data_IF_626995643591
#
_entry.id   IF_626995643591
#
_cell.length_a   1.000
_cell.length_b   1.000
_cell.length_c   1.000
_cell.angle_alpha   90.00
_cell.angle_beta   90.00
_cell.angle_gamma   90.00
#
_symmetry.space_group_name_H-M   'P 1'
#
loop_
_entity.id
_entity.type
_entity.pdbx_description
1 polymer ?
#
# COMPACT_ATOMS: atom_id res chain seq x y z
N UNK A 1 8.54 -34.69 21.85
CA UNK A 1 8.22 -33.77 22.44
C UNK A 1 6.44 -33.97 22.01
N UNK A 2 5.75 -34.17 22.98
CA UNK A 2 4.04 -33.97 22.64
C UNK A 2 3.53 -33.56 21.75
N UNK A 3 2.69 -34.14 20.67
CA UNK A 3 2.04 -33.03 19.64
C UNK A 3 1.01 -32.72 20.56
N UNK A 4 0.36 -32.67 21.40
CA UNK A 4 -0.19 -31.63 22.88
C UNK A 4 0.49 -30.69 22.68
N UNK A 5 1.86 -30.73 23.47
CA UNK A 5 2.51 -29.87 23.92
C UNK A 5 3.23 -28.82 22.91
N UNK A 6 3.71 -29.17 21.91
CA UNK A 6 3.80 -28.78 20.59
C UNK A 6 2.60 -27.65 20.43
N UNK A 7 1.47 -28.40 19.89
CA UNK A 7 0.38 -26.87 19.95
C UNK A 7 0.01 -26.27 20.70
N UNK A 8 -0.12 -26.50 21.92
CA UNK A 8 -0.02 -25.60 22.82
C UNK A 8 0.61 -25.08 23.07
N UNK A 9 2.49 -24.69 22.88
CA UNK A 9 3.58 -24.05 22.75
C UNK A 9 3.24 -22.96 21.79
N UNK A 10 3.26 -23.67 20.61
CA UNK A 10 3.18 -22.77 19.34
C UNK A 10 1.67 -21.71 19.33
N UNK A 11 0.57 -22.14 19.70
CA UNK A 11 -0.56 -21.01 20.07
C UNK A 11 -0.68 -20.14 21.26
N UNK A 12 0.09 -20.87 22.01
CA UNK A 12 0.43 -19.97 23.54
C UNK A 12 1.07 -19.05 22.95
N UNK A 13 2.34 -19.00 22.08
CA UNK A 13 3.36 -18.26 21.62
C UNK A 13 2.69 -17.29 20.88
N UNK A 14 1.73 -17.96 20.14
CA UNK A 14 0.87 -16.61 18.95
C UNK A 14 -0.60 -16.01 19.64
N UNK A 15 -0.62 -16.61 20.88
CA UNK A 15 -1.27 -15.65 21.38
C UNK A 15 -1.14 -14.37 22.54
N UNK A 16 0.31 -15.17 22.80
CA UNK A 16 1.15 -13.77 23.39
C UNK A 16 1.88 -12.93 22.59
N UNK A 17 1.83 -13.21 21.13
CA UNK A 17 2.96 -12.28 20.22
C UNK A 17 1.60 -11.51 19.88
N UNK A 18 -0.01 -11.95 19.39
CA UNK A 18 -1.01 -11.13 18.96
C UNK A 18 -1.52 -10.56 20.32
N UNK A 19 -0.85 -10.45 21.22
CA UNK A 19 -1.82 -9.74 22.52
C UNK A 19 -0.86 -8.58 22.47
N UNK A 20 0.72 -8.92 22.50
CA UNK A 20 1.48 -7.75 22.44
C UNK A 20 1.24 -6.96 21.22
N UNK A 21 0.83 -7.26 20.22
CA UNK A 21 0.78 -6.42 18.73
C UNK A 21 -1.13 -5.31 19.50
N UNK A 22 -2.09 -6.00 19.66
CA UNK A 22 -3.05 -5.79 20.41
C UNK A 22 -3.06 -4.30 21.34
N UNK A 23 -2.38 -4.80 22.46
CA UNK A 23 -1.50 -4.06 23.17
C UNK A 23 -0.90 -2.45 22.82
N UNK A 24 0.30 -2.86 21.66
CA UNK A 24 0.57 -1.66 21.15
C UNK A 24 -0.60 -1.16 20.50
N UNK A 25 -0.90 -1.35 19.21
CA UNK A 25 -2.68 -0.74 19.21
C UNK A 25 -3.50 -0.12 19.74
N UNK A 26 -3.70 -0.32 21.00
CA UNK A 26 -4.30 0.27 22.44
C UNK A 26 -3.94 1.15 22.54
N UNK A 27 -2.66 1.32 22.72
CA UNK A 27 -1.43 2.29 23.15
C UNK A 27 -1.30 3.44 22.04
N UNK A 28 -1.13 3.29 20.94
CA UNK A 28 -0.78 4.36 19.85
C UNK A 28 -2.52 5.13 19.80
N UNK A 29 -3.68 4.14 19.39
CA UNK A 29 -4.88 4.61 19.31
C UNK A 29 -4.91 5.62 20.59
N UNK A 30 -4.72 5.55 21.42
CA UNK A 30 -4.85 6.40 22.74
C UNK A 30 -3.83 7.64 22.78
N UNK A 31 -2.38 7.65 21.82
CA UNK A 31 -1.71 8.42 21.94
C UNK A 31 -2.05 9.43 20.54
N UNK A 32 -2.69 9.12 19.80
CA UNK A 32 -2.99 9.94 18.74
C UNK A 32 -4.38 10.58 18.77
N UNK A 33 -5.83 9.89 19.79
CA UNK A 33 -6.52 10.64 20.28
C UNK A 33 -5.60 11.88 20.85
N UNK A 34 -5.27 11.23 22.15
CA UNK A 34 -4.87 12.56 22.98
C UNK A 34 -4.05 13.29 22.30
N UNK A 35 -3.30 13.94 21.41
CA UNK A 35 -2.41 14.24 20.76
C UNK A 35 -3.32 14.55 19.17
N UNK A 36 -3.75 14.20 18.84
CA UNK A 36 -4.77 14.41 17.98
C UNK A 36 -5.84 15.36 18.00
N UNK A 37 -6.79 14.83 19.04
CA UNK A 37 -8.06 15.85 19.39
C UNK A 37 -8.12 17.23 19.61
N UNK A 38 -6.67 17.67 20.43
CA UNK A 38 -6.11 18.73 20.63
C UNK A 38 -6.01 19.93 19.20
N UNK A 39 -5.88 19.32 17.99
CA UNK A 39 -5.76 19.50 16.95
C UNK A 39 -6.90 20.29 15.96
N UNK A 40 -7.30 19.26 16.49
CA UNK A 40 -9.13 19.48 15.77
C UNK A 40 -9.84 20.59 15.95
N UNK A 41 -9.38 21.95 15.19
CA UNK A 41 -10.28 22.88 15.79
C UNK A 41 -11.04 22.71 14.58
N UNK A 42 -12.52 23.85 14.80
CA UNK A 42 -13.46 24.01 13.81
C UNK A 42 -13.24 24.75 12.88
N UNK A 43 -11.93 25.64 13.10
CA UNK A 43 -11.24 26.05 11.97
C UNK A 43 -10.88 25.78 11.34
N UNK A 44 -9.85 25.13 11.59
CA UNK A 44 -8.99 23.97 10.68
C UNK A 44 -9.97 23.48 9.56
N UNK A 45 -11.19 23.06 10.11
CA UNK A 45 -12.56 22.27 8.89
C UNK A 45 -12.95 23.51 8.31
N UNK A 46 -12.98 24.29 8.90
CA UNK A 46 -14.16 25.60 8.06
C UNK A 46 -13.25 27.13 7.19
N UNK A 47 -11.69 27.23 7.39
CA UNK A 47 -11.26 27.80 6.75
C UNK A 47 -10.53 27.92 5.13
N UNK A 48 -10.42 28.42 4.86
CA UNK A 48 -9.71 28.21 3.17
C UNK A 48 -8.09 27.99 3.37
N UNK A 49 -7.46 27.11 2.36
CA UNK A 49 -6.11 26.87 2.34
C UNK A 49 -5.50 28.85 2.01
N UNK A 50 -4.30 28.55 2.76
CA UNK A 50 -3.52 29.98 2.41
C UNK A 50 -1.74 29.15 2.47
N UNK A 51 -1.21 29.80 1.33
CA UNK A 51 0.04 29.60 0.76
C UNK A 51 0.23 27.92 0.42
N UNK A 52 -0.43 27.65 -0.54
CA UNK A 52 -0.32 26.52 -1.93
C UNK A 52 -0.51 25.48 -1.03
N UNK A 53 -1.66 25.47 0.57
CA UNK A 53 -2.24 23.98 1.27
C UNK A 53 -1.48 23.66 2.16
N UNK A 54 -0.30 24.37 2.78
CA UNK A 54 0.62 24.28 3.94
C UNK A 54 -0.02 24.88 5.17
N UNK A 55 -0.97 26.24 5.29
CA UNK A 55 -1.58 26.86 6.46
C UNK A 55 -2.95 27.08 5.81
N UNK A 56 -3.86 26.91 7.06
CA UNK A 56 -5.20 27.12 6.72
C UNK A 56 -5.75 26.27 6.40
N UNK A 57 -7.48 25.75 6.44
CA UNK A 57 -8.45 24.86 6.76
C UNK A 57 -8.70 23.70 5.09
N UNK A 58 -8.91 22.85 5.36
CA UNK A 58 -8.83 22.45 4.27
C UNK A 58 -10.80 21.96 3.90
N UNK A 59 -11.64 23.08 3.91
CA UNK A 59 -13.00 23.04 3.85
C UNK A 59 -12.95 23.33 2.15
N UNK A 60 -12.41 23.62 1.00
CA UNK A 60 -13.18 23.93 0.30
C UNK A 60 -13.20 21.98 -0.52
N UNK A 61 -11.67 21.24 0.07
CA UNK A 61 -11.16 20.08 -0.15
C UNK A 61 -12.36 19.20 0.42
N UNK A 62 -13.11 19.27 1.41
CA UNK A 62 -14.35 18.56 2.01
C UNK A 62 -15.42 19.01 1.06
N UNK A 63 -15.71 20.03 0.89
CA UNK A 63 -17.12 20.34 0.29
C UNK A 63 -16.56 19.76 -1.21
N UNK A 64 -15.73 20.26 -2.02
CA UNK A 64 -15.16 19.80 -3.19
C UNK A 64 -15.45 18.47 -3.35
N UNK A 65 -14.93 17.43 -2.49
CA UNK A 65 -14.92 16.08 -2.86
C UNK A 65 -16.79 15.87 -2.64
N UNK A 66 -16.94 16.40 -1.81
CA UNK A 66 -18.76 16.12 -1.60
C UNK A 66 -19.26 16.75 -2.78
N UNK A 67 -19.44 17.33 -3.30
CA UNK A 67 -20.13 17.95 -4.81
C UNK A 67 -19.36 16.99 -5.88
N UNK A 68 -18.05 16.65 -6.11
CA UNK A 68 -17.32 16.20 -6.75
C UNK A 68 -18.03 14.47 -7.05
N UNK A 69 -18.27 13.85 -5.31
CA UNK A 69 -18.79 12.35 -5.27
C UNK A 69 -20.36 12.49 -5.63
N UNK A 70 -20.81 13.64 -5.19
CA UNK A 70 -22.69 13.61 -5.61
C UNK A 70 -22.54 13.65 -7.02
N UNK A 71 -21.72 14.70 -8.25
CA UNK A 71 -21.66 14.47 -9.17
C UNK A 71 -21.57 13.48 -10.42
N UNK A 72 -20.66 13.04 -9.69
CA UNK A 72 -20.22 11.48 -10.21
C UNK A 72 -20.95 10.23 -9.81
N UNK A 73 -21.42 10.07 -9.00
CA UNK A 73 -22.64 9.55 -8.38
C UNK A 73 -24.06 9.67 -9.11
N UNK A 74 -24.66 11.19 -9.67
CA UNK A 74 -25.68 10.77 -10.61
C UNK A 74 -25.39 10.59 -11.58
N UNK A 75 -24.03 10.66 -12.56
CA UNK A 75 -23.80 10.17 -13.78
C UNK A 75 -23.68 9.05 -14.36
N UNK A 76 -22.54 8.69 -13.39
CA UNK A 76 -21.99 6.97 -13.42
C UNK A 76 -22.18 6.01 -13.03
N UNK A 77 -23.54 5.83 -11.93
CA UNK A 77 -24.23 5.45 -11.30
C UNK A 77 -25.82 4.75 -12.42
N UNK A 78 -26.61 5.40 -12.95
CA UNK A 78 -26.80 5.30 -14.03
C UNK A 78 -26.53 4.74 -15.27
N UNK A 79 -25.28 5.15 -15.39
CA UNK A 79 -25.00 5.14 -16.92
C UNK A 79 -23.65 2.91 -16.91
N UNK A 80 -23.18 3.15 -15.12
CA UNK A 80 -22.77 2.00 -15.15
C UNK A 80 -23.99 0.53 -14.79
N UNK A 81 -25.21 0.78 -14.53
CA UNK A 81 -26.58 0.16 -14.15
C UNK A 81 -26.88 -0.27 -15.23
N UNK A 82 -27.10 0.66 -16.49
CA UNK A 82 -27.70 0.84 -17.75
C UNK A 82 -26.51 -0.26 -18.61
N UNK A 83 -25.61 -0.20 -18.46
CA UNK A 83 -24.25 -1.08 -19.26
C UNK A 83 -23.93 -2.32 -18.98
N UNK A 84 -24.49 -2.51 -17.60
CA UNK A 84 -24.18 -3.92 -16.75
C UNK A 84 -25.44 -4.65 -17.21
N UNK A 85 -26.68 -4.13 -17.16
CA UNK A 85 -27.71 -4.95 -17.45
C UNK A 85 -27.86 -4.88 -19.01
N UNK A 86 -27.40 -4.45 -19.58
CA UNK A 86 -27.44 -4.26 -21.01
C UNK A 86 -25.80 -5.12 -21.34
N UNK A 87 -25.06 -5.76 -21.33
CA UNK A 87 -23.90 -6.73 -21.37
C UNK A 87 -24.28 -8.13 -20.55
N UNK A 88 -25.03 -8.11 -19.82
CA UNK A 88 -25.71 -9.46 -19.00
C UNK A 88 -27.32 -10.24 -19.77
N UNK A 89 -28.11 -8.82 -19.87
CA UNK A 89 -29.51 -9.18 -20.46
C UNK A 89 -29.39 -9.50 -21.74
N UNK A 90 -28.50 -8.82 -23.01
CA UNK A 90 -29.11 -8.46 -23.98
C UNK A 90 -27.79 -8.85 -24.94
N UNK A 91 -26.70 -9.00 -24.43
CA UNK A 91 -25.55 -9.21 -25.00
C UNK A 91 -24.67 -10.61 -24.83
N UNK A 92 -25.31 -11.34 -24.94
CA UNK A 92 -24.67 -12.83 -24.20
C UNK A 92 -23.97 -13.86 -25.51
N UNK A 93 -24.09 -13.13 -26.94
CA UNK A 93 -23.06 -13.99 -27.78
C UNK A 93 -22.56 -13.09 -28.88
N UNK A 94 -22.74 -11.59 -29.27
CA UNK A 94 -22.54 -11.16 -29.81
C UNK A 94 -20.86 -10.48 -30.35
N UNK A 95 -20.20 -10.27 -30.75
CA UNK A 95 -18.56 -9.95 -31.49
C UNK A 95 -18.76 -8.67 -31.05
N UNK A 96 -19.52 -7.56 -31.03
CA UNK A 96 -19.31 -6.36 -30.44
C UNK A 96 -19.38 -6.67 -28.70
N UNK A 97 -20.33 -7.32 -28.34
CA UNK A 97 -20.04 -7.58 -26.47
C UNK A 97 -18.71 -8.43 -26.10
N UNK A 98 -17.87 -8.89 -27.06
CA UNK A 98 -16.73 -9.36 -26.64
C UNK A 98 -15.68 -8.39 -27.11
N UNK A 99 -15.77 -7.29 -27.59
CA UNK A 99 -15.07 -6.69 -27.67
C UNK A 99 -15.06 -5.52 -26.95
N UNK A 100 -16.37 -5.16 -26.21
CA UNK A 100 -16.55 -4.42 -25.20
C UNK A 100 -16.24 -5.06 -23.70
N UNK A 101 -16.45 -6.27 -23.63
CA UNK A 101 -16.14 -7.34 -22.45
C UNK A 101 -14.81 -7.00 -22.31
N UNK A 102 -14.03 -7.25 -23.23
CA UNK A 102 -12.25 -7.16 -23.25
C UNK A 102 -11.83 -5.68 -23.08
N UNK A 103 -12.42 -5.07 -23.88
CA UNK A 103 -11.82 -3.63 -23.57
C UNK A 103 -12.38 -2.80 -21.86
N UNK A 104 -13.02 -3.69 -21.45
CA UNK A 104 -13.81 -3.21 -20.41
C UNK A 104 -12.21 -4.09 -19.13
N UNK A 105 -12.20 -5.56 -19.41
CA UNK A 105 -10.80 -6.21 -18.77
C UNK A 105 -9.71 -5.55 -19.18
N UNK A 106 -9.80 -4.92 -20.15
CA UNK A 106 -8.20 -4.60 -20.63
C UNK A 106 -8.25 -2.98 -19.59
N UNK A 107 -9.32 -2.17 -19.50
CA UNK A 107 -9.23 -0.59 -19.17
C UNK A 107 -9.09 -1.35 -17.53
N UNK A 108 -9.65 -1.99 -17.02
CA UNK A 108 -9.40 -2.51 -15.58
C UNK A 108 -7.91 -2.76 -15.07
N UNK A 109 -7.49 -3.69 -15.81
CA UNK A 109 -5.75 -3.81 -15.41
C UNK A 109 -4.96 -2.76 -15.31
N UNK A 110 -5.66 -1.34 -15.53
CA UNK A 110 -4.77 -0.39 -15.90
C UNK A 110 -4.84 0.78 -14.33
N UNK A 111 -3.66 0.35 -13.74
CA UNK A 111 -3.29 1.54 -12.18
C UNK A 111 -4.30 2.94 -12.48
N UNK A 112 -5.36 3.15 -11.54
CA UNK A 112 -5.50 4.36 -11.26
C UNK A 112 -4.97 5.68 -11.45
N UNK A 113 -3.64 6.11 -11.47
CA UNK A 113 -2.27 7.02 -11.43
C UNK A 113 -2.50 6.94 -13.13
N UNK A 114 -3.02 6.33 -13.92
CA UNK A 114 -2.94 6.45 -15.33
C UNK A 114 -4.17 7.18 -15.65
N UNK A 115 -5.44 6.99 -14.84
CA UNK A 115 -6.84 7.82 -15.15
C UNK A 115 -6.43 8.90 -15.12
N UNK A 116 -5.89 9.20 -13.64
CA UNK A 116 -5.76 10.38 -13.37
C UNK A 116 -4.59 11.26 -14.55
N UNK A 117 -3.86 10.67 -14.58
CA UNK A 117 -2.45 11.51 -15.94
C UNK A 117 -3.38 11.42 -17.35
N UNK A 118 -4.31 10.74 -17.71
CA UNK A 118 -4.94 10.67 -19.00
C UNK A 118 -6.12 11.68 -18.87
N UNK A 119 -6.73 11.69 -17.85
CA UNK A 119 -7.87 12.97 -17.56
C UNK A 119 -7.00 14.20 -16.86
N UNK A 120 -5.68 14.25 -16.90
CA UNK A 120 -5.40 15.40 -16.74
C UNK A 120 -4.57 15.69 -18.10
N UNK A 121 -4.11 14.69 -18.95
CA UNK A 121 -3.75 14.96 -20.24
C UNK A 121 -4.94 15.49 -21.12
N UNK A 122 -5.86 14.96 -20.92
CA UNK A 122 -7.33 15.27 -22.05
C UNK A 122 -7.74 16.21 -21.50
N UNK A 123 -9.03 16.47 -20.74
CA UNK A 123 -9.43 17.25 -19.69
C UNK A 123 -9.05 18.69 -19.45
N UNK A 124 -7.81 18.25 -18.70
CA UNK A 124 -6.69 19.46 -18.03
C UNK A 124 -5.94 20.43 -19.43
N UNK A 125 -5.14 19.66 -20.07
CA UNK A 125 -4.36 20.35 -20.68
C UNK A 125 -4.39 20.17 -22.16
N UNK A 126 -5.60 19.16 -22.69
CA UNK A 126 -5.79 19.07 -24.40
C UNK A 126 -7.19 19.91 -24.36
N UNK A 127 -8.13 19.75 -24.09
CA UNK A 127 -9.78 20.15 -23.82
C UNK A 127 -9.22 21.95 -23.14
N UNK A 128 -8.07 21.81 -22.27
CA UNK A 128 -8.27 23.59 -22.09
C UNK A 128 -8.89 23.82 -20.42
N UNK A 129 -9.80 22.48 -19.79
CA UNK A 129 -10.72 22.81 -18.91
C UNK A 129 -9.84 23.19 -17.54
N UNK A 130 -8.97 23.30 -17.64
CA UNK A 130 -8.02 23.42 -16.49
C UNK A 130 -8.27 22.64 -15.16
N UNK A 131 -7.70 22.48 -14.01
CA UNK A 131 -7.91 22.17 -12.92
C UNK A 131 -9.15 22.94 -12.31
N UNK A 132 -10.10 22.22 -13.09
CA UNK A 132 -11.62 22.16 -12.48
C UNK A 132 -12.38 21.19 -11.81
N UNK A 133 -13.57 21.74 -10.92
CA UNK A 133 -14.55 20.74 -10.80
C UNK A 133 -14.94 19.89 -12.05
N UNK A 134 -15.03 20.17 -13.26
CA UNK A 134 -15.54 19.36 -14.46
C UNK A 134 -14.60 18.18 -14.84
N UNK A 135 -12.74 19.13 -14.96
CA UNK A 135 -12.25 18.16 -15.16
C UNK A 135 -11.95 16.81 -14.25
N UNK A 136 -11.88 17.61 -12.95
CA UNK A 136 -12.13 16.31 -12.11
C UNK A 136 -13.51 15.07 -11.80
N UNK A 137 -14.09 15.60 -12.00
CA UNK A 137 -16.01 15.19 -12.46
C UNK A 137 -15.70 13.79 -13.72
N UNK A 138 -15.15 14.46 -15.03
CA UNK A 138 -15.19 13.29 -15.92
C UNK A 138 -13.75 12.53 -15.95
N UNK A 139 -12.89 13.15 -14.94
CA UNK A 139 -11.99 12.02 -14.60
C UNK A 139 -11.67 10.69 -13.94
N UNK A 140 -13.15 11.36 -13.05
CA UNK A 140 -13.69 10.44 -11.51
C UNK A 140 -14.67 9.93 -12.45
N UNK A 141 -15.53 10.22 -13.29
CA UNK A 141 -16.83 9.41 -13.84
C UNK A 141 -15.75 8.49 -15.02
N UNK A 142 -14.75 8.53 -15.69
CA UNK A 142 -14.15 7.40 -16.70
C UNK A 142 -13.50 6.60 -15.43
N UNK A 143 -12.90 6.65 -14.20
CA UNK A 143 -12.64 5.83 -13.34
C UNK A 143 -14.21 4.99 -12.80
N UNK A 144 -15.38 5.65 -12.54
CA UNK A 144 -15.97 5.32 -12.21
C UNK A 144 -17.14 4.41 -12.88
N UNK A 145 -17.11 4.72 -14.01
CA UNK A 145 -17.87 4.01 -15.02
C UNK A 145 -17.32 2.45 -15.44
N UNK A 146 -16.48 1.97 -14.65
CA UNK A 146 -15.99 0.69 -14.68
C UNK A 146 -16.51 0.10 -13.61
N UNK A 147 -17.89 0.20 -13.16
CA UNK A 147 -18.76 -0.43 -11.88
C UNK A 147 -18.67 -2.17 -11.64
N UNK A 148 -18.06 -2.58 -12.35
CA UNK A 148 -18.04 -4.32 -12.34
C UNK A 148 -16.48 -4.47 -11.70
N UNK A 149 -15.73 -3.58 -12.39
CA UNK A 149 -14.12 -3.92 -11.80
C UNK A 149 -13.53 -3.09 -10.66
N UNK A 150 -14.32 -2.24 -10.41
CA UNK A 150 -13.90 -1.08 -9.30
C UNK A 150 -14.00 -1.69 -7.91
N UNK A 151 -14.31 -2.72 -7.31
CA UNK A 151 -14.28 -4.00 -6.25
C UNK A 151 -12.85 -4.54 -7.02
N UNK A 152 -12.64 -5.13 -7.66
CA UNK A 152 -11.12 -5.85 -7.85
C UNK A 152 -10.04 -5.11 -8.30
N UNK A 153 -10.30 -3.63 -7.99
CA UNK A 153 -8.90 -2.28 -8.60
C UNK A 153 -8.83 -2.35 -6.84
N UNK A 154 -9.86 -1.97 -6.35
CA UNK A 154 -10.15 -1.60 -4.68
C UNK A 154 -9.27 -2.71 -3.90
N UNK A 155 -9.72 -3.94 -3.98
CA UNK A 155 -9.42 -5.11 -3.63
C UNK A 155 -7.48 -5.52 -3.72
N UNK A 156 -7.17 -5.40 -5.07
CA UNK A 156 -5.90 -5.40 -5.64
C UNK A 156 -4.66 -4.18 -5.05
N UNK A 157 -5.87 -3.30 -5.23
CA UNK A 157 -4.54 -2.05 -4.57
C UNK A 157 -4.79 -2.20 -2.60
N UNK A 158 -5.57 -2.43 -2.47
CA UNK A 158 -5.52 -2.78 -0.72
C UNK A 158 -4.63 -4.50 -0.67
N UNK A 159 -4.04 -5.03 -1.58
CA UNK A 159 -3.24 -6.10 -1.64
C UNK A 159 -4.07 -7.44 -0.62
N UNK A 160 -3.53 -8.06 -1.43
CA UNK A 160 -4.47 -9.76 -1.44
C UNK A 160 -3.61 -10.82 -1.47
N UNK A 161 -3.66 -11.79 -0.32
CA UNK A 161 -2.52 -12.90 -0.88
C UNK A 161 -3.75 -14.34 -0.53
N UNK A 162 -4.63 -14.13 -0.97
CA UNK A 162 -5.47 -15.54 -1.86
C UNK A 162 -4.84 -15.62 -3.45
N UNK A 163 -4.67 -14.60 -3.67
CA UNK A 163 -4.12 -15.30 -5.13
C UNK A 163 -2.35 -16.00 -5.55
N UNK A 164 -2.19 -16.51 -4.07
CA UNK A 164 -0.84 -17.05 -4.38
C UNK A 164 -1.64 -18.63 -4.76
N UNK A 165 -0.39 -18.83 -5.55
CA UNK A 165 -0.24 -20.59 -6.57
C UNK A 165 1.20 -20.94 -6.21
N UNK A 166 1.76 -22.44 -6.58
CA UNK A 166 3.09 -22.69 -6.65
C UNK A 166 3.71 -22.46 -7.84
N UNK A 167 2.74 -21.38 -8.69
CA UNK A 167 3.64 -20.95 -9.88
C UNK A 167 4.04 -19.36 -9.10
N UNK A 168 3.52 -18.71 -8.20
CA UNK A 168 4.09 -17.75 -7.79
C UNK A 168 5.15 -17.76 -7.12
N UNK A 169 4.90 -18.53 -5.98
CA UNK A 169 6.28 -18.83 -5.52
C UNK A 169 7.02 -19.34 -5.77
N UNK A 170 7.51 -19.63 -6.38
CA UNK A 170 8.28 -20.46 -7.48
C UNK A 170 9.16 -18.84 -8.31
N UNK A 171 8.04 -18.63 -8.93
CA UNK A 171 8.81 -17.62 -9.47
C UNK A 171 9.28 -15.90 -8.29
N UNK A 172 8.58 -15.49 -7.69
CA UNK A 172 8.93 -14.68 -6.19
C UNK A 172 10.05 -15.40 -5.84
N UNK A 173 10.31 -16.57 -5.46
CA UNK A 173 11.57 -17.18 -5.08
C UNK A 173 13.05 -17.01 -5.44
N UNK A 174 12.57 -17.75 -7.24
CA UNK A 174 13.67 -17.29 -8.00
C UNK A 174 14.76 -15.93 -8.29
N UNK A 175 13.65 -15.08 -7.60
CA UNK A 175 13.85 -13.67 -8.43
C UNK A 175 14.53 -13.16 -6.64
N UNK A 176 13.50 -13.28 -5.54
CA UNK A 176 14.00 -13.09 -4.36
C UNK A 176 15.70 -13.45 -3.86
N UNK A 177 15.46 -14.70 -3.69
CA UNK A 177 16.96 -15.75 -3.49
C UNK A 177 17.94 -15.04 -4.19
N UNK A 178 18.59 -14.71 -5.57
CA UNK A 178 19.33 -14.11 -5.66
C UNK A 178 20.18 -12.85 -5.15
N UNK A 179 18.68 -11.96 -5.11
CA UNK A 179 18.71 -10.60 -4.83
C UNK A 179 18.91 -10.40 -2.96
N UNK A 180 18.57 -11.48 -2.46
CA UNK A 180 18.71 -11.92 -0.75
C UNK A 180 20.30 -11.62 -0.53
N UNK A 181 20.64 -13.35 -1.47
CA UNK A 181 22.13 -13.23 -1.79
C UNK A 181 23.14 -11.91 -1.58
N UNK A 182 23.30 -11.51 -2.76
CA UNK A 182 23.79 -10.25 -3.10
C UNK A 182 23.63 -9.45 -2.00
N UNK A 183 22.81 -9.13 -1.31
CA UNK A 183 22.73 -7.96 -0.11
C UNK A 183 23.20 -8.54 1.14
N UNK A 184 23.18 -9.97 1.09
CA UNK A 184 24.03 -10.89 2.11
C UNK A 184 25.59 -10.50 2.10
N UNK A 185 26.41 -10.96 0.56
CA UNK A 185 27.30 -10.58 0.33
C UNK A 185 28.13 -9.80 0.40
N UNK A 186 27.03 -8.15 0.10
CA UNK A 186 27.54 -6.67 0.51
C UNK A 186 27.10 -6.02 1.90
N UNK A 187 26.74 -7.17 2.77
CA UNK A 187 26.80 -6.93 4.21
C UNK A 187 27.38 -5.75 4.40
N UNK A 188 28.58 -5.57 4.87
CA UNK A 188 29.45 -4.79 4.80
C UNK A 188 30.07 -3.57 4.49
N UNK A 189 29.47 -3.33 3.45
CA UNK A 189 29.50 -1.81 2.50
C UNK A 189 28.17 -1.37 2.67
N UNK A 190 27.40 -1.93 3.24
CA UNK A 190 25.72 -1.39 3.93
C UNK A 190 26.30 -0.55 5.16
N UNK A 191 26.80 -1.87 5.95
CA UNK A 191 27.21 -1.11 7.27
C UNK A 191 28.48 0.19 6.99
N UNK A 192 29.13 0.46 6.22
CA UNK A 192 30.07 1.36 5.66
C UNK A 192 29.61 2.69 5.00
N UNK A 193 28.08 2.32 4.46
CA UNK A 193 27.50 3.35 3.59
C UNK A 193 26.53 4.28 5.08
N UNK A 194 26.21 3.39 6.00
CA UNK A 194 25.88 3.71 6.82
C UNK A 194 26.51 4.92 7.98
N UNK A 195 27.77 4.51 8.00
CA UNK A 195 28.62 5.86 8.46
C UNK A 195 29.16 7.38 7.45
N UNK A 196 28.35 6.89 6.69
CA UNK A 196 28.60 8.35 5.59
C UNK A 196 29.33 7.79 4.13
N UNK A 197 28.92 8.73 2.93
CA UNK A 197 29.18 8.48 1.54
C UNK A 197 30.76 8.53 1.50
N UNK A 198 31.70 9.29 2.37
CA UNK A 198 33.45 9.73 2.54
C UNK A 198 33.42 8.63 2.78
N UNK A 199 33.07 7.92 3.87
CA UNK A 199 34.13 7.49 4.91
C UNK A 199 33.79 6.13 4.19
N UNK A 200 32.57 5.66 3.41
CA UNK A 200 32.37 4.58 2.83
C UNK A 200 33.16 4.68 1.44
N UNK A 201 33.79 5.77 0.84
CA UNK A 201 34.24 5.57 -0.58
C UNK A 201 35.88 5.62 0.26
N UNK A 202 36.17 6.18 1.53
CA UNK A 202 37.29 5.96 1.77
C UNK A 202 37.56 4.45 1.90
N UNK A 203 37.04 3.32 2.46
CA UNK A 203 37.42 2.22 2.46
C UNK A 203 37.12 1.32 1.21
N UNK A 204 36.99 2.06 0.17
CA UNK A 204 36.57 1.27 -1.23
C UNK A 204 35.18 0.98 -1.83
N UNK A 205 34.65 1.42 -1.10
CA UNK A 205 33.08 1.07 -1.70
C UNK A 205 32.24 2.21 -2.42
N UNK A 206 32.04 1.29 -3.58
CA UNK A 206 31.52 2.15 -5.04
C UNK A 206 30.16 2.65 -4.30
N UNK A 207 29.62 3.36 -3.63
CA UNK A 207 28.42 3.93 -3.63
C UNK A 207 27.25 4.62 -4.80
N UNK A 208 27.96 4.87 -5.32
CA UNK A 208 27.34 5.15 -6.93
C UNK A 208 26.47 4.29 -7.44
N UNK A 209 27.45 3.32 -7.90
CA UNK A 209 27.15 1.95 -8.28
C UNK A 209 26.27 0.64 -7.32
N UNK A 210 26.30 1.01 -6.33
CA UNK A 210 26.32 0.10 -5.00
C UNK A 210 24.47 0.76 -4.92
N UNK A 211 24.06 1.76 -4.75
CA UNK A 211 23.27 2.18 -4.66
C UNK A 211 21.80 2.29 -6.04
N UNK A 212 22.15 2.23 -7.60
CA UNK A 212 21.65 2.13 -8.72
C UNK A 212 21.25 0.83 -8.41
N UNK A 213 22.42 -0.32 -8.67
CA UNK A 213 22.34 -1.66 -8.81
C UNK A 213 21.17 -2.16 -7.32
N UNK A 214 21.43 -1.37 -6.51
CA UNK A 214 20.64 -1.93 -5.20
C UNK A 214 18.65 -1.38 -5.58
N UNK A 215 18.68 0.13 -5.95
CA UNK A 215 17.55 0.65 -6.38
C UNK A 215 17.16 -0.26 -7.57
N UNK A 216 17.74 -0.97 -8.82
CA UNK A 216 17.20 -1.88 -9.75
C UNK A 216 16.78 -3.14 -9.08
N UNK A 217 17.60 -3.57 -8.37
CA UNK A 217 17.53 -4.96 -7.66
C UNK A 217 15.68 -4.62 -7.03
N UNK A 218 15.57 -3.97 -5.77
CA UNK A 218 14.73 -3.59 -4.95
C UNK A 218 13.29 -3.19 -5.92
N UNK A 219 13.59 -2.56 -6.90
CA UNK A 219 12.26 -2.23 -7.82
C UNK A 219 11.70 -3.09 -8.16
N UNK A 220 12.98 -4.41 -9.14
CA UNK A 220 12.24 -5.58 -9.70
C UNK A 220 11.64 -6.09 -8.37
N UNK A 221 11.98 -6.87 -7.33
CA UNK A 221 11.47 -7.61 -6.65
C UNK A 221 10.22 -7.09 -6.42
N UNK A 222 9.79 -5.30 -5.99
CA UNK A 222 8.37 -4.88 -5.48
C UNK A 222 7.78 -5.09 -6.49
N UNK A 223 8.07 -5.17 -7.98
CA UNK A 223 7.64 -5.19 -9.32
C UNK A 223 6.67 -6.71 -9.22
N UNK A 224 7.40 -7.34 -8.88
CA UNK A 224 7.16 -8.89 -8.94
C UNK A 224 5.70 -9.32 -7.79
N UNK A 225 6.52 -8.99 -6.35
CA UNK A 225 5.56 -8.65 -5.67
C UNK A 225 4.46 -8.27 -5.68
N UNK A 226 4.03 -6.43 -6.10
CA UNK A 226 3.02 -5.95 -6.13
C UNK A 226 2.11 -6.49 -7.40
N UNK A 227 2.85 -6.91 -8.61
CA UNK A 227 1.97 -7.45 -9.79
C UNK A 227 0.59 -8.17 -9.20
N UNK A 228 1.49 -9.46 -8.35
CA UNK A 228 1.01 -10.80 -8.35
C UNK A 228 -0.25 -10.41 -6.86
N UNK A 229 0.21 -9.92 -5.51
CA UNK A 229 -0.40 -9.50 -4.91
C UNK A 229 -0.54 -7.97 -4.05
N UNK A 230 -0.81 -7.77 -5.38
CA UNK A 230 -1.22 -5.72 -5.26
C UNK A 230 0.04 -5.56 -3.71
N UNK A 231 -0.84 -3.78 -3.48
CA UNK A 231 -0.01 -2.91 -3.07
C UNK A 231 -0.11 -3.41 -1.47
N UNK A 232 0.65 -3.93 -0.97
CA UNK A 232 1.38 -4.10 0.44
C UNK A 232 2.39 -2.81 1.11
N UNK A 233 1.60 -2.06 2.37
CA UNK A 233 2.20 -0.98 2.36
C UNK A 233 2.83 -1.23 3.83
N UNK A 234 3.57 -0.49 4.31
CA UNK A 234 4.61 -0.46 5.37
C UNK A 234 5.31 -1.66 6.55
N UNK A 235 5.14 -2.81 5.53
CA UNK A 235 5.79 -3.68 5.91
C UNK A 235 7.07 -3.58 5.46
N UNK A 236 7.96 -2.83 4.93
CA UNK A 236 9.23 -2.48 4.61
C UNK A 236 9.92 -2.03 5.50
N UNK A 237 8.60 -0.97 6.22
CA UNK A 237 9.02 -0.37 7.09
C UNK A 237 9.22 -0.27 8.51
N UNK A 238 8.15 -1.71 9.03
CA UNK A 238 8.33 -1.84 9.93
C UNK A 238 9.19 -3.10 10.32
N UNK A 239 9.39 -3.84 9.63
CA UNK A 239 10.05 -4.90 9.53
C UNK A 239 11.53 -4.95 9.96
N UNK A 240 12.36 -3.80 8.89
CA UNK A 240 13.87 -3.43 9.63
C UNK A 240 13.62 -2.38 10.78
N UNK A 241 12.66 -1.67 11.05
CA UNK A 241 12.88 -0.98 12.06
C UNK A 241 12.41 -1.64 13.73
N UNK A 242 11.80 -2.97 13.77
CA UNK A 242 11.48 -4.05 14.32
C UNK A 242 12.79 -4.60 14.73
N UNK A 243 13.50 -5.26 13.58
CA UNK A 243 14.39 -5.66 13.52
C UNK A 243 15.61 -5.33 14.01
N UNK A 244 15.92 -3.70 13.83
CA UNK A 244 16.93 -2.87 14.61
C UNK A 244 16.71 -2.66 16.00
N UNK A 245 15.78 -2.60 16.46
CA UNK A 245 15.34 -2.67 18.17
C UNK A 245 15.73 -3.68 18.73
N UNK A 246 15.39 -4.70 18.40
CA UNK A 246 15.94 -6.01 18.99
C UNK A 246 17.36 -6.48 18.69
N UNK A 247 18.09 -6.07 17.77
CA UNK A 247 19.48 -6.70 17.52
C UNK A 247 20.23 -5.39 17.03
N UNK A 248 19.90 -4.37 16.68
CA UNK A 248 20.62 -3.16 16.60
C UNK A 248 20.85 -2.78 14.89
N UNK A 249 21.68 -2.28 14.70
CA UNK A 249 21.51 -1.62 13.55
C UNK A 249 22.84 -2.03 12.28
N UNK A 250 23.48 -3.82 12.60
CA UNK A 250 24.51 -4.01 11.97
C UNK A 250 24.03 -4.71 10.72
N UNK A 251 24.04 -4.70 9.23
CA UNK A 251 23.95 -5.43 8.13
C UNK A 251 23.79 -6.66 8.21
N UNK A 252 24.65 -7.10 9.00
CA UNK A 252 24.87 -8.77 8.83
C UNK A 252 23.82 -9.56 9.95
N UNK A 253 23.16 -8.77 10.64
CA UNK A 253 22.03 -9.51 11.23
C UNK A 253 20.92 -8.99 11.03
N UNK A 254 20.80 -7.83 10.81
CA UNK A 254 19.63 -6.70 10.07
C UNK A 254 18.95 -7.40 8.92
N UNK A 255 19.58 -7.78 7.95
CA UNK A 255 19.26 -8.19 6.80
C UNK A 255 17.97 -9.56 7.13
N UNK A 256 19.03 -10.71 7.29
CA UNK A 256 18.08 -12.23 7.92
C UNK A 256 17.33 -11.73 8.59
N UNK A 257 16.92 -10.72 9.86
CA UNK A 257 15.92 -10.85 10.54
C UNK A 257 14.51 -9.70 10.29
N UNK A 258 15.13 -8.57 9.12
CA UNK A 258 13.81 -8.22 8.91
C UNK A 258 13.21 -9.14 7.95
N UNK A 259 14.18 -9.82 7.26
CA UNK A 259 13.09 -10.89 6.52
C UNK A 259 11.91 -11.58 6.97
N UNK A 260 12.43 -12.45 8.13
CA UNK A 260 11.99 -13.27 9.26
C UNK A 260 11.17 -12.55 9.98
N UNK A 261 11.35 -11.36 10.61
CA UNK A 261 10.53 -10.52 11.17
C UNK A 261 9.16 -9.84 9.70
N UNK A 262 9.37 -9.62 8.95
CA UNK A 262 8.38 -9.02 7.86
C UNK A 262 7.60 -10.36 7.65
N UNK A 263 8.33 -11.65 7.11
CA UNK A 263 7.29 -12.58 6.54
C UNK A 263 6.38 -13.11 7.78
N UNK A 264 7.04 -12.85 9.38
CA UNK A 264 6.02 -12.83 10.60
C UNK A 264 4.89 -11.99 10.46
N UNK A 265 5.19 -10.60 10.88
CA UNK A 265 3.95 -9.37 10.34
C UNK A 265 2.99 -9.75 9.13
N UNK A 266 3.66 -10.13 8.09
CA UNK A 266 2.72 -10.61 7.03
C UNK A 266 1.99 -11.86 7.61
N UNK A 267 2.13 -12.88 7.86
CA UNK A 267 1.40 -13.76 8.17
C UNK A 267 0.61 -14.16 9.29
N UNK A 268 0.71 -13.53 10.27
CA UNK A 268 -0.08 -12.69 11.54
C UNK A 268 -1.15 -11.87 11.20
N UNK A 269 -0.75 -10.66 9.83
CA UNK A 269 -1.73 -9.72 9.62
C UNK A 269 -2.72 -10.86 8.32
N UNK A 270 -2.47 -11.83 7.54
CA UNK A 270 -3.13 -12.77 6.56
C UNK A 270 -3.64 -13.51 7.81
N UNK A 271 -3.67 -14.04 8.78
CA UNK A 271 -4.19 -14.80 10.09
C UNK A 271 -5.18 -14.49 10.68
N UNK A 272 -5.05 -12.43 10.33
CA UNK A 272 -6.20 -12.05 11.03
C UNK A 272 -7.28 -11.66 10.24
N UNK A 273 -6.84 -11.43 8.75
CA UNK A 273 -7.83 -10.61 7.62
C UNK A 273 -8.67 -11.59 7.55
N UNK A 274 -8.07 -13.46 7.43
CA UNK A 274 -9.41 -14.35 7.31
C UNK A 274 -9.86 -14.83 8.50
N UNK A 275 -9.58 -14.23 9.62
CA UNK A 275 -10.13 -15.07 10.69
C UNK A 275 -11.52 -14.16 11.19
N UNK A 276 -11.26 -12.89 11.39
CA UNK A 276 -11.88 -11.70 12.02
C UNK A 276 -13.34 -11.63 11.85
N UNK A 277 -13.59 -11.60 10.19
CA UNK A 277 -15.22 -10.87 9.92
C UNK A 277 -15.41 -11.84 8.60
N UNK A 278 -14.99 -13.72 9.63
CA UNK A 278 -15.80 -14.70 8.42
C UNK A 278 -17.43 -14.28 8.34
N UNK A 279 -17.84 -14.51 6.98
CA UNK A 279 -17.37 -14.74 6.13
C UNK A 279 -16.85 -13.73 4.56
N UNK A 280 -16.70 -12.33 5.33
CA UNK A 280 -15.35 -11.69 4.90
C UNK A 280 -14.35 -11.70 4.95
N UNK A 281 -13.82 -11.78 3.88
CA UNK A 281 -12.22 -11.96 3.76
C UNK A 281 -11.45 -10.12 3.59
N UNK A 282 -11.08 -9.73 4.94
CA UNK A 282 -10.45 -8.48 4.62
C UNK A 282 -8.71 -8.29 4.09
N UNK A 283 -8.58 -7.55 3.43
CA UNK A 283 -7.84 -7.28 2.29
C UNK A 283 -6.22 -6.86 3.83
N UNK A 284 -4.82 -7.69 2.94
CA UNK A 284 -3.74 -7.83 4.52
C UNK A 284 -3.23 -6.58 3.79
N UNK A 285 -3.06 -5.79 3.08
CA UNK A 285 -2.39 -4.67 3.17
C UNK A 285 -3.40 -3.12 3.88
N UNK A 286 -4.84 -3.47 3.73
CA UNK A 286 -5.42 -2.70 5.12
C UNK A 286 -5.05 -2.52 6.67
N UNK A 287 -4.71 -4.09 6.66
CA UNK A 287 -4.81 -4.57 8.16
C UNK A 287 -2.85 -3.86 8.55
N UNK A 288 -1.74 -4.18 7.50
CA UNK A 288 -0.92 -3.67 7.65
C UNK A 288 -0.77 -1.84 7.65
N UNK A 289 -1.47 -0.98 7.04
CA UNK A 289 -1.71 0.20 6.51
C UNK A 289 -1.65 0.59 8.42
N UNK A 290 -3.09 -0.16 8.68
CA UNK A 290 -3.59 0.33 9.83
C UNK A 290 -2.26 0.51 10.62
N UNK A 291 -1.74 -0.35 11.08
CA UNK A 291 -0.04 -0.45 12.25
C UNK A 291 0.54 0.28 11.22
N UNK A 292 1.10 0.44 9.80
CA UNK A 292 2.19 1.36 9.94
C UNK A 292 2.03 2.85 9.44
N UNK A 293 0.61 3.43 8.91
CA UNK A 293 0.70 4.68 8.83
C UNK A 293 0.54 5.72 10.59
N UNK A 294 0.63 5.03 11.54
CA UNK A 294 0.89 5.40 13.18
C UNK A 294 2.02 5.53 13.09
N UNK A 295 2.79 3.90 12.91
CA UNK A 295 4.76 3.69 12.88
C UNK A 295 5.22 5.11 12.42
N UNK A 296 5.13 5.01 11.09
CA UNK A 296 5.06 6.20 10.39
C UNK A 296 5.39 8.19 10.94
N UNK A 297 4.53 8.13 11.43
CA UNK A 297 3.67 9.07 12.14
C UNK A 297 4.98 9.37 13.00
N UNK A 298 4.91 8.28 14.47
CA UNK A 298 5.56 8.01 15.28
C UNK A 298 7.23 8.53 14.95
N UNK A 299 8.45 7.94 13.72
CA UNK A 299 9.40 8.09 13.34
C UNK A 299 9.48 9.62 12.99
N UNK A 300 8.49 10.18 12.45
CA UNK A 300 9.09 12.01 12.23
C UNK A 300 9.04 12.35 13.34
N UNK A 301 7.83 11.96 14.39
CA UNK A 301 7.43 12.86 15.48
C UNK A 301 9.42 13.02 16.37
N UNK A 302 9.29 11.61 16.32
CA UNK A 302 11.12 10.75 17.10
C UNK A 302 12.01 11.89 16.51
N UNK A 303 12.03 11.86 14.95
CA UNK A 303 13.16 12.88 14.40
C UNK A 303 13.23 13.94 14.11
N UNK A 304 12.56 14.65 14.74
CA UNK A 304 12.00 16.09 14.74
C UNK A 304 12.64 16.53 16.45
N UNK A 305 12.90 15.68 17.07
CA UNK A 305 12.62 15.77 18.64
C UNK A 305 14.62 15.95 18.56
N UNK A 306 15.23 15.41 17.70
CA UNK A 306 16.83 15.49 17.56
C UNK A 306 17.37 16.43 16.56
#
# INVERSE_FOLDING_TARGET
MDRKLRELVYFSLFRVCAGIVVLALLVLIGYILTGGLERLSLEFLTEMPRRANTQGGIFPAIVGTFYLMLIVMVVTVPIGIMSAIYLVEYEQSSWMGRVFKLAVYNLAGVPSIVYGLLGLGIFVVYLGFGFSLISAGLTLMQYLADSVQLSAIVSWSFGNLSNASWGWDVMIFLVFLPILLYFVMVRWDLNAIDHGDEVAKGLGVNTERFRLLGLVLTALLSAVLVSGFGVIAFVGLIAPHLARMVIGSDHRFLIPMSVVTGAGILLLANTVAINVLRPMVLPVGLLTSLLGGPMFIYLLVRRYRR
#
